data_IF_627302727797
#
_entry.id   IF_627302727797
#
_cell.length_a   1.000
_cell.length_b   1.000
_cell.length_c   1.000
_cell.angle_alpha   90.00
_cell.angle_beta   90.00
_cell.angle_gamma   90.00
#
_symmetry.space_group_name_H-M   'P 1'
#
loop_
_entity.id
_entity.type
_entity.pdbx_description
1 polymer ?
2 water ?
#
# COMPACT_ATOMS: atom_id res chain seq x y z
N UNK A 1 0.84 10.43 -29.99
CA UNK A 1 -0.21 9.44 -30.36
C UNK A 1 -1.08 9.02 -29.18
N UNK A 2 -1.14 7.72 -28.91
CA UNK A 2 -1.95 7.18 -27.82
C UNK A 2 -1.42 7.49 -26.42
N UNK A 3 -0.10 7.44 -26.24
CA UNK A 3 0.48 7.71 -24.93
C UNK A 3 1.26 9.02 -24.88
N UNK A 4 0.58 10.12 -25.17
CA UNK A 4 1.22 11.44 -25.15
C UNK A 4 0.41 12.38 -24.27
N UNK A 5 1.01 13.49 -23.88
CA UNK A 5 0.29 14.44 -23.06
C UNK A 5 0.26 14.11 -21.59
N UNK A 6 -0.35 14.98 -20.77
CA UNK A 6 -0.45 14.79 -19.32
C UNK A 6 -1.38 13.69 -18.87
N UNK A 7 -1.05 13.15 -17.71
CA UNK A 7 -1.83 12.12 -17.07
C UNK A 7 -1.66 12.43 -15.60
N UNK A 8 -2.79 12.59 -14.92
CA UNK A 8 -2.79 12.86 -13.50
C UNK A 8 -3.10 11.57 -12.78
N UNK A 9 -2.12 11.06 -12.04
CA UNK A 9 -2.29 9.82 -11.33
C UNK A 9 -2.29 10.01 -9.82
N UNK A 10 -3.24 9.36 -9.16
CA UNK A 10 -3.34 9.44 -7.72
C UNK A 10 -2.87 8.14 -7.09
N UNK A 11 -2.23 8.24 -5.93
CA UNK A 11 -1.73 7.05 -5.23
C UNK A 11 -2.02 7.26 -3.75
N UNK A 12 -2.40 6.20 -3.03
CA UNK A 12 -2.61 6.38 -1.60
C UNK A 12 -1.24 6.47 -0.93
N UNK A 13 -1.18 7.12 0.23
CA UNK A 13 0.05 7.33 1.01
C UNK A 13 0.89 6.10 1.34
N UNK A 14 0.24 4.94 1.50
CA UNK A 14 0.97 3.71 1.85
C UNK A 14 1.51 2.96 0.62
N UNK A 15 1.32 3.54 -0.55
CA UNK A 15 1.78 2.96 -1.80
C UNK A 15 2.73 3.91 -2.55
N UNK A 16 2.24 5.12 -2.81
CA UNK A 16 2.99 6.13 -3.56
C UNK A 16 4.49 6.24 -3.38
N UNK A 17 4.95 6.64 -2.20
CA UNK A 17 6.38 6.80 -1.90
C UNK A 17 7.25 5.58 -2.20
N UNK A 18 6.68 4.40 -2.04
CA UNK A 18 7.46 3.18 -2.20
C UNK A 18 7.37 2.49 -3.54
N UNK A 19 6.31 2.79 -4.28
CA UNK A 19 6.12 2.20 -5.59
C UNK A 19 6.74 3.04 -6.72
N UNK A 20 6.58 4.36 -6.63
CA UNK A 20 7.07 5.28 -7.66
C UNK A 20 8.51 5.05 -8.12
N UNK A 21 9.47 4.97 -7.18
CA UNK A 21 10.87 4.73 -7.57
C UNK A 21 11.05 3.50 -8.45
N UNK A 22 10.15 2.54 -8.34
CA UNK A 22 10.24 1.33 -9.14
C UNK A 22 9.60 1.43 -10.53
N UNK A 23 8.64 2.33 -10.71
CA UNK A 23 7.97 2.43 -12.00
C UNK A 23 8.17 3.69 -12.82
N UNK A 24 8.50 4.81 -12.19
CA UNK A 24 8.70 6.04 -12.93
C UNK A 24 9.76 5.89 -14.04
N UNK A 25 10.98 5.41 -13.72
CA UNK A 25 12.00 5.27 -14.77
C UNK A 25 11.51 4.38 -15.91
N UNK A 26 10.77 3.33 -15.59
CA UNK A 26 10.25 2.43 -16.60
C UNK A 26 9.18 3.10 -17.48
N UNK A 27 8.37 3.97 -16.88
CA UNK A 27 7.33 4.68 -17.62
C UNK A 27 7.96 5.72 -18.54
N UNK A 28 9.04 6.34 -18.09
CA UNK A 28 9.74 7.32 -18.91
C UNK A 28 10.34 6.66 -20.15
N UNK A 29 10.72 5.39 -20.01
CA UNK A 29 11.30 4.63 -21.11
C UNK A 29 10.26 4.05 -22.03
N UNK A 30 9.15 3.59 -21.46
CA UNK A 30 8.09 2.98 -22.24
C UNK A 30 7.21 4.03 -22.97
N UNK A 31 7.03 5.19 -22.35
CA UNK A 31 6.20 6.25 -22.92
C UNK A 31 6.94 7.58 -22.80
N UNK A 32 7.95 7.82 -23.65
CA UNK A 32 8.77 9.04 -23.65
C UNK A 32 8.01 10.36 -23.80
N UNK A 33 6.84 10.31 -24.43
CA UNK A 33 6.04 11.52 -24.65
C UNK A 33 4.91 11.72 -23.63
N UNK A 34 4.84 10.83 -22.65
CA UNK A 34 3.82 10.92 -21.61
C UNK A 34 4.36 11.79 -20.47
N UNK A 35 3.52 12.71 -20.00
CA UNK A 35 3.91 13.60 -18.92
C UNK A 35 3.05 13.26 -17.70
N UNK A 36 3.69 12.72 -16.68
CA UNK A 36 2.98 12.31 -15.48
C UNK A 36 3.02 13.28 -14.33
N UNK A 37 1.86 13.50 -13.73
CA UNK A 37 1.71 14.34 -12.56
C UNK A 37 1.21 13.41 -11.46
N UNK A 38 1.94 13.36 -10.36
CA UNK A 38 1.61 12.47 -9.26
C UNK A 38 0.98 13.17 -8.08
N UNK A 39 -0.11 12.57 -7.56
CA UNK A 39 -0.85 13.10 -6.41
C UNK A 39 -1.02 12.03 -5.34
N UNK A 40 -0.87 12.42 -4.08
CA UNK A 40 -1.06 11.49 -2.97
C UNK A 40 -2.12 12.02 -2.03
N UNK A 41 -3.06 11.15 -1.68
CA UNK A 41 -4.14 11.50 -0.77
C UNK A 41 -4.80 10.20 -0.31
N UNK A 42 -5.64 10.28 0.72
CA UNK A 42 -6.31 9.10 1.23
C UNK A 42 -7.32 8.57 0.24
N UNK A 43 -7.59 7.27 0.34
CA UNK A 43 -8.51 6.58 -0.56
C UNK A 43 -9.80 7.33 -0.92
N UNK A 44 -10.52 7.83 0.09
CA UNK A 44 -11.78 8.52 -0.19
C UNK A 44 -11.60 9.79 -0.99
N UNK A 45 -10.56 10.56 -0.67
CA UNK A 45 -10.30 11.79 -1.41
C UNK A 45 -9.92 11.49 -2.86
N UNK A 46 -9.15 10.42 -3.08
CA UNK A 46 -8.72 10.05 -4.42
C UNK A 46 -9.87 9.55 -5.29
N UNK A 47 -10.78 8.78 -4.71
CA UNK A 47 -11.91 8.25 -5.46
C UNK A 47 -12.93 9.34 -5.78
N UNK A 48 -12.99 10.37 -4.93
CA UNK A 48 -13.89 11.50 -5.15
C UNK A 48 -13.35 12.34 -6.30
N UNK A 49 -12.04 12.59 -6.29
CA UNK A 49 -11.38 13.37 -7.35
C UNK A 49 -11.35 12.62 -8.68
N UNK A 50 -11.41 11.30 -8.60
CA UNK A 50 -11.42 10.47 -9.80
C UNK A 50 -12.82 10.60 -10.43
N UNK A 51 -13.84 10.60 -9.58
CA UNK A 51 -15.21 10.71 -10.04
C UNK A 51 -15.52 12.11 -10.54
N UNK A 52 -14.86 13.10 -9.95
CA UNK A 52 -15.05 14.49 -10.34
C UNK A 52 -14.46 14.76 -11.70
N UNK A 53 -13.44 13.97 -12.05
CA UNK A 53 -12.77 14.15 -13.32
C UNK A 53 -11.43 14.85 -13.13
N UNK A 54 -11.09 15.14 -11.88
CA UNK A 54 -9.82 15.81 -11.56
C UNK A 54 -8.60 14.90 -11.76
N UNK A 55 -8.81 13.59 -11.71
CA UNK A 55 -7.72 12.64 -11.89
C UNK A 55 -8.08 11.68 -13.03
N UNK A 56 -7.06 11.14 -13.67
CA UNK A 56 -7.22 10.19 -14.76
C UNK A 56 -7.38 8.78 -14.21
N UNK A 57 -6.51 8.44 -13.27
CA UNK A 57 -6.54 7.12 -12.67
C UNK A 57 -5.96 7.16 -11.27
N UNK A 58 -6.27 6.13 -10.51
CA UNK A 58 -5.80 6.02 -9.13
C UNK A 58 -5.25 4.63 -8.86
N UNK A 59 -4.17 4.57 -8.09
CA UNK A 59 -3.54 3.31 -7.73
C UNK A 59 -3.73 3.16 -6.23
N UNK A 60 -4.33 2.06 -5.81
CA UNK A 60 -4.57 1.87 -4.38
C UNK A 60 -4.79 0.41 -4.04
N UNK A 61 -5.10 0.16 -2.77
CA UNK A 61 -5.38 -1.19 -2.29
C UNK A 61 -6.86 -1.38 -2.56
N UNK A 62 -7.19 -2.31 -3.45
CA UNK A 62 -8.59 -2.53 -3.79
C UNK A 62 -9.40 -2.81 -2.54
N UNK A 63 -10.45 -2.02 -2.35
CA UNK A 63 -11.35 -2.16 -1.22
C UNK A 63 -12.78 -2.14 -1.76
N UNK A 64 -13.74 -2.25 -0.87
CA UNK A 64 -15.15 -2.27 -1.24
C UNK A 64 -15.60 -1.02 -1.98
N UNK A 65 -15.03 0.12 -1.63
CA UNK A 65 -15.39 1.39 -2.25
C UNK A 65 -14.90 1.57 -3.69
N UNK A 66 -14.02 0.70 -4.16
CA UNK A 66 -13.52 0.84 -5.51
C UNK A 66 -14.20 -0.10 -6.49
N UNK A 67 -15.26 -0.77 -6.05
CA UNK A 67 -15.98 -1.69 -6.93
C UNK A 67 -16.89 -0.94 -7.91
N UNK A 68 -17.19 0.31 -7.60
CA UNK A 68 -18.03 1.13 -8.47
C UNK A 68 -17.22 1.68 -9.65
N UNK A 69 -15.96 1.26 -9.76
CA UNK A 69 -15.11 1.74 -10.85
C UNK A 69 -14.48 0.55 -11.55
N UNK A 70 -13.66 0.82 -12.56
CA UNK A 70 -12.98 -0.25 -13.27
C UNK A 70 -11.68 -0.55 -12.53
N UNK A 71 -11.55 -1.78 -12.05
CA UNK A 71 -10.38 -2.21 -11.30
C UNK A 71 -9.46 -3.12 -12.10
N UNK A 72 -8.19 -2.74 -12.19
CA UNK A 72 -7.19 -3.53 -12.89
C UNK A 72 -6.09 -3.94 -11.89
N UNK A 73 -6.15 -5.17 -11.38
CA UNK A 73 -5.14 -5.65 -10.43
C UNK A 73 -3.73 -5.51 -10.99
N UNK A 74 -2.82 -4.97 -10.20
CA UNK A 74 -1.45 -4.79 -10.65
C UNK A 74 -0.54 -5.85 -10.05
N UNK A 75 -0.60 -6.03 -8.73
CA UNK A 75 0.23 -7.03 -8.06
C UNK A 75 -0.23 -7.23 -6.62
N UNK A 76 0.15 -8.35 -6.03
CA UNK A 76 -0.23 -8.60 -4.65
C UNK A 76 0.98 -8.29 -3.81
N UNK A 77 0.79 -7.46 -2.80
CA UNK A 77 1.90 -7.08 -1.95
C UNK A 77 1.78 -7.63 -0.53
N UNK A 78 2.74 -8.47 -0.14
CA UNK A 78 2.66 -9.01 1.22
C UNK A 78 2.96 -7.93 2.25
N UNK A 79 2.68 -8.25 3.51
CA UNK A 79 2.99 -7.33 4.57
C UNK A 79 3.88 -8.04 5.57
N UNK A 80 4.86 -7.31 6.09
CA UNK A 80 5.79 -7.87 7.06
C UNK A 80 5.57 -7.26 8.42
N UNK A 81 6.12 -7.91 9.44
CA UNK A 81 5.96 -7.43 10.80
C UNK A 81 7.11 -6.51 11.18
N UNK A 82 6.78 -5.38 11.82
CA UNK A 82 7.79 -4.44 12.28
C UNK A 82 7.71 -4.35 13.80
N UNK A 83 8.81 -4.65 14.48
CA UNK A 83 8.83 -4.62 15.94
C UNK A 83 10.12 -3.94 16.39
N UNK A 84 10.13 -3.38 17.59
CA UNK A 84 11.36 -2.76 18.06
C UNK A 84 12.38 -3.85 18.41
N UNK A 85 13.66 -3.51 18.35
CA UNK A 85 14.76 -4.42 18.64
C UNK A 85 14.60 -5.28 19.89
N UNK A 86 14.35 -4.61 21.01
CA UNK A 86 14.24 -5.26 22.30
C UNK A 86 12.93 -5.98 22.56
N UNK A 87 12.18 -6.27 21.51
CA UNK A 87 10.92 -6.98 21.67
C UNK A 87 11.25 -8.47 21.74
N UNK A 88 10.47 -9.24 22.52
CA UNK A 88 10.66 -10.69 22.69
C UNK A 88 10.77 -11.48 21.38
N UNK A 89 10.03 -11.07 20.36
CA UNK A 89 10.08 -11.79 19.08
C UNK A 89 11.29 -11.49 18.21
N UNK A 90 12.14 -10.56 18.65
CA UNK A 90 13.31 -10.16 17.88
C UNK A 90 14.18 -11.29 17.34
N UNK A 91 14.18 -12.43 18.02
CA UNK A 91 15.00 -13.55 17.57
C UNK A 91 14.28 -14.63 16.77
N UNK A 92 13.00 -14.40 16.48
CA UNK A 92 12.21 -15.35 15.70
C UNK A 92 12.48 -15.12 14.22
N UNK A 93 12.16 -16.12 13.40
CA UNK A 93 12.37 -16.00 11.96
C UNK A 93 11.07 -15.72 11.24
N UNK A 94 9.96 -15.98 11.93
CA UNK A 94 8.64 -15.75 11.37
C UNK A 94 7.71 -15.72 12.55
N UNK A 95 6.55 -15.10 12.38
CA UNK A 95 5.57 -15.00 13.45
C UNK A 95 4.16 -15.24 12.90
N UNK A 96 3.46 -16.27 13.43
CA UNK A 96 2.10 -16.54 12.96
C UNK A 96 1.13 -15.42 13.34
N UNK A 97 0.20 -15.12 12.44
CA UNK A 97 -0.77 -14.07 12.66
C UNK A 97 -1.54 -14.19 13.97
N UNK A 98 -1.87 -15.42 14.35
CA UNK A 98 -2.60 -15.67 15.59
C UNK A 98 -1.86 -15.10 16.81
N UNK A 99 -0.55 -14.95 16.72
CA UNK A 99 0.22 -14.41 17.85
C UNK A 99 -0.05 -12.93 18.17
N UNK A 100 -0.54 -12.17 17.19
CA UNK A 100 -0.80 -10.74 17.38
C UNK A 100 -1.84 -10.45 18.45
N UNK A 101 -2.49 -11.51 18.93
CA UNK A 101 -3.51 -11.38 19.97
C UNK A 101 -2.83 -10.88 21.25
N UNK A 102 -3.46 -9.92 21.93
CA UNK A 102 -2.88 -9.39 23.16
C UNK A 102 -1.57 -8.62 22.98
N UNK A 103 -1.34 -8.10 21.79
CA UNK A 103 -0.14 -7.33 21.50
C UNK A 103 -0.64 -5.92 21.15
N UNK A 104 0.17 -4.89 21.37
CA UNK A 104 -0.26 -3.54 21.06
C UNK A 104 0.08 -3.18 19.61
N UNK A 105 -0.94 -3.16 18.76
CA UNK A 105 -0.79 -2.85 17.34
C UNK A 105 -1.09 -1.40 16.95
N UNK A 106 -0.15 -0.77 16.25
CA UNK A 106 -0.38 0.58 15.79
C UNK A 106 -1.02 0.44 14.41
N UNK A 107 -1.97 1.30 14.08
CA UNK A 107 -2.58 1.20 12.76
C UNK A 107 -3.07 2.53 12.21
N UNK A 108 -3.35 2.54 10.91
CA UNK A 108 -3.85 3.74 10.24
C UNK A 108 -5.29 3.54 9.79
N UNK A 109 -6.08 4.61 9.82
CA UNK A 109 -7.47 4.57 9.41
C UNK A 109 -7.67 4.32 7.91
N UNK A 110 -6.64 4.55 7.09
CA UNK A 110 -6.75 4.33 5.64
C UNK A 110 -5.53 3.66 4.99
N UNK A 111 -5.78 2.85 3.97
CA UNK A 111 -4.72 2.16 3.24
C UNK A 111 -3.80 1.22 4.02
N UNK A 112 -4.22 0.82 5.23
CA UNK A 112 -3.39 -0.04 6.08
C UNK A 112 -4.05 -1.38 6.47
N UNK A 113 -5.20 -1.32 7.13
CA UNK A 113 -5.93 -2.52 7.59
C UNK A 113 -6.15 -3.62 6.57
N UNK A 114 -6.20 -4.86 7.04
CA UNK A 114 -6.43 -6.00 6.17
C UNK A 114 -7.92 -6.26 6.04
N UNK A 115 -8.69 -5.92 7.06
CA UNK A 115 -10.14 -6.15 7.01
C UNK A 115 -10.93 -4.88 6.75
N UNK A 116 -12.10 -5.03 6.12
CA UNK A 116 -12.96 -3.88 5.92
C UNK A 116 -13.29 -3.61 7.38
N UNK A 117 -13.34 -2.35 7.78
CA UNK A 117 -13.57 -2.06 9.18
C UNK A 117 -15.01 -2.09 9.69
N UNK A 118 -15.83 -2.91 9.04
CA UNK A 118 -17.22 -3.08 9.44
C UNK A 118 -17.22 -4.31 10.35
N UNK A 119 -16.07 -4.99 10.38
CA UNK A 119 -15.88 -6.19 11.19
C UNK A 119 -15.46 -5.87 12.62
N UNK A 120 -15.18 -4.60 12.89
CA UNK A 120 -14.79 -4.20 14.23
C UNK A 120 -13.29 -4.15 14.52
N UNK A 121 -12.47 -4.75 13.66
CA UNK A 121 -11.03 -4.73 13.88
C UNK A 121 -10.23 -4.49 12.60
N UNK A 122 -8.93 -4.27 12.76
CA UNK A 122 -8.04 -3.96 11.63
C UNK A 122 -7.17 -5.12 11.15
N UNK A 123 -6.44 -5.72 12.08
CA UNK A 123 -5.55 -6.83 11.75
C UNK A 123 -5.93 -8.13 12.45
N UNK A 124 -6.12 -8.06 13.76
CA UNK A 124 -6.46 -9.24 14.55
C UNK A 124 -7.47 -8.85 15.62
N UNK A 125 -8.57 -9.61 15.70
CA UNK A 125 -9.64 -9.35 16.66
C UNK A 125 -9.20 -9.24 18.13
N UNK A 126 -8.29 -10.11 18.56
CA UNK A 126 -7.84 -10.07 19.94
C UNK A 126 -6.63 -9.19 20.21
N UNK A 127 -6.26 -8.35 19.25
CA UNK A 127 -5.11 -7.50 19.45
C UNK A 127 -5.55 -6.17 20.02
N UNK A 128 -4.65 -5.51 20.74
CA UNK A 128 -4.93 -4.20 21.31
C UNK A 128 -4.48 -3.18 20.25
N UNK A 129 -5.42 -2.83 19.37
CA UNK A 129 -5.16 -1.91 18.27
C UNK A 129 -5.35 -0.45 18.64
N UNK A 130 -4.22 0.26 18.78
CA UNK A 130 -4.19 1.68 19.16
C UNK A 130 -4.83 2.61 18.11
N UNK A 131 -5.48 3.66 18.59
CA UNK A 131 -6.15 4.62 17.72
C UNK A 131 -5.54 6.01 17.81
N UNK A 132 -4.61 6.21 18.74
CA UNK A 132 -4.00 7.52 18.90
C UNK A 132 -3.19 8.01 17.70
N UNK A 133 -2.67 7.08 16.91
CA UNK A 133 -1.87 7.44 15.73
C UNK A 133 -2.56 7.05 14.44
N UNK A 134 -3.86 6.80 14.53
CA UNK A 134 -4.68 6.41 13.40
C UNK A 134 -4.73 7.44 12.27
N UNK A 135 -4.74 8.73 12.62
CA UNK A 135 -4.79 9.75 11.58
C UNK A 135 -3.44 10.29 11.18
N UNK A 136 -2.37 9.50 11.33
CA UNK A 136 -1.05 9.99 10.93
C UNK A 136 -0.57 9.41 9.61
N UNK A 137 0.51 8.63 9.62
CA UNK A 137 1.05 8.07 8.39
C UNK A 137 1.95 6.88 8.67
N UNK A 138 2.35 6.20 7.61
CA UNK A 138 3.21 5.02 7.69
C UNK A 138 4.57 5.30 8.34
N UNK A 139 5.24 6.38 7.93
CA UNK A 139 6.54 6.70 8.51
C UNK A 139 6.43 7.05 9.98
N UNK A 140 5.30 7.63 10.37
CA UNK A 140 5.10 7.97 11.78
C UNK A 140 5.01 6.68 12.57
N UNK A 141 4.29 5.71 12.02
CA UNK A 141 4.15 4.41 12.66
C UNK A 141 5.51 3.75 12.81
N UNK A 142 6.28 3.68 11.73
CA UNK A 142 7.61 3.08 11.77
C UNK A 142 8.47 3.68 12.87
N UNK A 143 8.47 5.01 12.98
CA UNK A 143 9.29 5.67 13.99
C UNK A 143 8.78 5.47 15.41
N UNK A 144 7.47 5.30 15.59
CA UNK A 144 6.95 5.08 16.93
C UNK A 144 7.25 3.65 17.38
N UNK A 145 7.33 2.74 16.42
CA UNK A 145 7.68 1.36 16.74
C UNK A 145 9.12 1.37 17.29
N UNK A 146 10.01 2.12 16.63
CA UNK A 146 11.40 2.23 17.07
C UNK A 146 11.46 2.84 18.46
N UNK A 147 10.54 3.75 18.76
CA UNK A 147 10.50 4.38 20.07
C UNK A 147 9.91 3.42 21.11
N UNK A 148 9.46 2.24 20.65
CA UNK A 148 8.90 1.24 21.55
C UNK A 148 7.44 1.40 21.93
N UNK A 149 6.69 2.18 21.16
CA UNK A 149 5.29 2.40 21.47
C UNK A 149 4.39 1.22 21.11
N UNK A 150 4.89 0.30 20.29
CA UNK A 150 4.12 -0.86 19.89
C UNK A 150 4.72 -1.49 18.66
N UNK A 151 3.93 -2.28 17.95
CA UNK A 151 4.41 -2.92 16.73
C UNK A 151 3.35 -2.77 15.65
N UNK A 152 3.68 -3.12 14.41
CA UNK A 152 2.69 -3.00 13.36
C UNK A 152 3.08 -3.79 12.14
N UNK A 153 2.25 -3.75 11.10
CA UNK A 153 2.54 -4.44 9.85
C UNK A 153 2.75 -3.37 8.77
N UNK A 154 3.76 -3.58 7.93
CA UNK A 154 4.08 -2.64 6.87
C UNK A 154 4.12 -3.37 5.54
N UNK A 155 3.71 -2.68 4.46
CA UNK A 155 3.73 -3.29 3.12
C UNK A 155 5.19 -3.57 2.78
N UNK A 156 5.44 -4.66 2.06
CA UNK A 156 6.79 -5.05 1.68
C UNK A 156 7.60 -3.94 1.03
N UNK A 157 6.99 -3.18 0.12
CA UNK A 157 7.72 -2.11 -0.57
C UNK A 157 8.28 -1.05 0.38
N UNK A 158 7.72 -0.96 1.59
CA UNK A 158 8.17 0.01 2.60
C UNK A 158 9.22 -0.53 3.58
N UNK A 159 9.66 -1.77 3.36
CA UNK A 159 10.64 -2.39 4.24
C UNK A 159 12.05 -2.23 3.66
N UNK A 160 13.01 -1.77 4.48
CA UNK A 160 14.40 -1.58 4.03
C UNK A 160 15.06 -2.89 3.63
N UNK A 161 16.18 -2.82 2.88
CA UNK A 161 16.87 -4.04 2.46
C UNK A 161 17.33 -4.91 3.63
N UNK A 162 17.67 -4.29 4.76
CA UNK A 162 18.13 -5.03 5.94
C UNK A 162 17.00 -5.54 6.82
N UNK A 163 17.32 -6.57 7.60
CA UNK A 163 16.37 -7.17 8.53
C UNK A 163 16.21 -6.23 9.72
N UNK A 164 17.29 -5.53 10.07
CA UNK A 164 17.28 -4.61 11.20
C UNK A 164 17.81 -3.23 10.82
N UNK A 165 17.07 -2.19 11.17
CA UNK A 165 17.50 -0.84 10.86
C UNK A 165 16.86 0.16 11.78
N UNK A 166 17.66 1.11 12.25
CA UNK A 166 17.23 2.17 13.15
C UNK A 166 16.38 1.68 14.35
N UNK A 167 16.74 0.53 14.91
CA UNK A 167 16.03 0.02 16.07
C UNK A 167 14.74 -0.71 15.76
N UNK A 168 14.55 -1.07 14.50
CA UNK A 168 13.37 -1.80 14.08
C UNK A 168 13.84 -3.08 13.40
N UNK A 169 13.17 -4.18 13.73
CA UNK A 169 13.47 -5.49 13.18
C UNK A 169 12.26 -5.84 12.32
N UNK A 170 12.50 -6.33 11.11
CA UNK A 170 11.40 -6.68 10.22
C UNK A 170 11.43 -8.18 9.94
N UNK A 171 10.31 -8.84 10.20
CA UNK A 171 10.22 -10.27 9.97
C UNK A 171 8.90 -10.70 9.33
N UNK A 172 8.92 -11.84 8.62
CA UNK A 172 7.75 -12.40 7.93
C UNK A 172 6.62 -12.72 8.90
N UNK A 173 5.40 -12.61 8.40
CA UNK A 173 4.20 -12.92 9.17
C UNK A 173 3.61 -14.09 8.38
N UNK A 174 3.22 -15.15 9.07
CA UNK A 174 2.72 -16.34 8.38
C UNK A 174 1.43 -16.91 8.92
N UNK A 175 0.96 -17.96 8.23
CA UNK A 175 -0.25 -18.68 8.61
C UNK A 175 -1.44 -17.80 8.96
N UNK A 176 -1.94 -17.02 7.99
CA UNK A 176 -1.42 -16.96 6.62
C UNK A 176 -0.63 -15.66 6.41
N UNK A 177 0.26 -15.66 5.42
CA UNK A 177 1.03 -14.46 5.10
C UNK A 177 0.03 -13.35 4.72
N UNK A 178 0.05 -12.22 5.43
CA UNK A 178 -0.87 -11.13 5.12
C UNK A 178 -0.51 -10.53 3.75
N UNK A 179 -1.51 -10.29 2.92
CA UNK A 179 -1.27 -9.73 1.60
C UNK A 179 -2.39 -8.77 1.23
N UNK A 180 -2.08 -7.82 0.36
CA UNK A 180 -3.10 -6.88 -0.11
C UNK A 180 -2.89 -6.78 -1.62
N UNK A 181 -3.97 -6.49 -2.34
CA UNK A 181 -3.91 -6.38 -3.79
C UNK A 181 -3.92 -4.92 -4.21
N UNK A 182 -2.86 -4.51 -4.90
CA UNK A 182 -2.77 -3.14 -5.37
C UNK A 182 -3.31 -3.11 -6.79
N UNK A 183 -4.22 -2.19 -7.06
CA UNK A 183 -4.75 -2.11 -8.41
C UNK A 183 -4.87 -0.69 -8.94
N UNK A 184 -5.06 -0.57 -10.25
CA UNK A 184 -5.25 0.73 -10.89
C UNK A 184 -6.75 0.87 -11.15
N UNK A 185 -7.32 1.98 -10.72
CA UNK A 185 -8.75 2.23 -10.88
C UNK A 185 -9.02 3.48 -11.74
N UNK A 186 -10.09 3.44 -12.54
CA UNK A 186 -10.48 4.57 -13.38
C UNK A 186 -11.99 4.56 -13.65
N UNK A 187 -12.52 5.69 -14.12
CA UNK A 187 -13.96 5.82 -14.38
C UNK A 187 -14.48 4.88 -15.46
N UNK A 188 -15.56 4.13 -15.17
CA UNK A 188 -16.08 3.23 -16.20
C UNK A 188 -16.66 4.10 -17.33
N UNK A 189 -16.53 3.64 -18.57
CA UNK A 189 -17.03 4.43 -19.68
C UNK A 189 -16.04 5.52 -20.08
N UNK A 190 -14.92 5.62 -19.36
CA UNK A 190 -13.91 6.64 -19.67
C UNK A 190 -13.45 6.58 -21.13
N UNK A 191 -13.46 7.73 -21.82
CA UNK A 191 -13.06 7.85 -23.23
C UNK A 191 -11.62 7.47 -23.48
N UNK A 192 -10.75 7.71 -22.50
CA UNK A 192 -9.33 7.41 -22.64
C UNK A 192 -8.93 6.06 -22.02
N UNK A 193 -9.88 5.14 -21.91
CA UNK A 193 -9.62 3.83 -21.32
C UNK A 193 -8.47 3.05 -21.94
N UNK A 194 -8.24 3.19 -23.24
CA UNK A 194 -7.13 2.46 -23.86
C UNK A 194 -5.79 2.89 -23.24
N UNK A 195 -5.65 4.18 -22.96
CA UNK A 195 -4.42 4.70 -22.35
C UNK A 195 -4.23 4.16 -20.93
N UNK A 196 -5.31 4.12 -20.16
CA UNK A 196 -5.26 3.65 -18.78
C UNK A 196 -4.89 2.17 -18.75
N UNK A 197 -5.41 1.42 -19.72
CA UNK A 197 -5.15 -0.01 -19.80
C UNK A 197 -3.68 -0.28 -20.12
N UNK A 198 -3.11 0.46 -21.07
CA UNK A 198 -1.71 0.28 -21.44
C UNK A 198 -0.82 0.61 -20.27
N UNK A 199 -1.23 1.62 -19.50
CA UNK A 199 -0.47 2.05 -18.34
C UNK A 199 -0.47 0.95 -17.28
N UNK A 200 -1.65 0.38 -17.02
CA UNK A 200 -1.80 -0.68 -16.04
C UNK A 200 -1.00 -1.92 -16.45
N UNK A 201 -0.99 -2.23 -17.74
CA UNK A 201 -0.25 -3.39 -18.21
C UNK A 201 1.26 -3.23 -18.04
N UNK A 202 1.77 -2.02 -18.26
CA UNK A 202 3.20 -1.77 -18.14
C UNK A 202 3.64 -1.96 -16.69
N UNK A 203 2.80 -1.52 -15.75
CA UNK A 203 3.11 -1.63 -14.34
C UNK A 203 3.06 -3.07 -13.85
N UNK A 204 2.04 -3.80 -14.27
CA UNK A 204 1.88 -5.20 -13.88
C UNK A 204 3.12 -5.98 -14.32
N UNK A 205 3.55 -5.73 -15.56
CA UNK A 205 4.71 -6.40 -16.13
C UNK A 205 6.00 -6.16 -15.34
N UNK A 206 6.28 -4.90 -15.03
CA UNK A 206 7.47 -4.53 -14.28
C UNK A 206 7.49 -5.12 -12.87
N UNK A 207 6.34 -5.16 -12.21
CA UNK A 207 6.28 -5.66 -10.84
C UNK A 207 6.17 -7.18 -10.73
N UNK A 208 5.93 -7.82 -11.86
CA UNK A 208 5.80 -9.27 -11.94
C UNK A 208 7.02 -9.96 -11.32
N UNK A 209 6.78 -10.75 -10.28
CA UNK A 209 7.85 -11.49 -9.62
C UNK A 209 8.75 -10.68 -8.72
N UNK A 210 8.38 -9.43 -8.48
CA UNK A 210 9.19 -8.56 -7.64
C UNK A 210 9.34 -9.11 -6.21
N UNK A 211 8.34 -9.82 -5.70
CA UNK A 211 8.45 -10.35 -4.34
C UNK A 211 8.81 -11.84 -4.26
N UNK A 212 9.21 -12.43 -5.38
CA UNK A 212 9.58 -13.85 -5.39
C UNK A 212 10.99 -14.08 -4.87
#
# INVERSE_FOLDING_TARGET
>A
ETMSGPLHIGLIPTVGPYLLPHIIPMLHQTFPKLEMYLHEAQTHQLLAQLDSGKLDAVILALVKESEAFIEVPLFDEPMLLAIYEDHPWANREAVPMADLAGEKLLMLEDGHCLRDQAMGFCFEAGADEDTHFRATSLETLRNMVAAGSGITLLPALAVPPERKRDGVVYLPAIKPEPRRTIGLVYRPGSPLRSRYEQLAEAIRARMDGHFDKVLKQAV
#
